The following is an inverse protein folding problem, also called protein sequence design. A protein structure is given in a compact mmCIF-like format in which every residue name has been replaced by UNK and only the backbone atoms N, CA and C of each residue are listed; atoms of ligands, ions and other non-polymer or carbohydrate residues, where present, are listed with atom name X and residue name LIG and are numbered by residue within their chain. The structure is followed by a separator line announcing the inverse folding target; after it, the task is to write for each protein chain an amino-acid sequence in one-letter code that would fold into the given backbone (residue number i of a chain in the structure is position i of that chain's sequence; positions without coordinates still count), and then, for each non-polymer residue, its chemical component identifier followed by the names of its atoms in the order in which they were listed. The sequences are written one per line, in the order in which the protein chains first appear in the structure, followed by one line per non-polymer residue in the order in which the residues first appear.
data_IF_449158327523
#
_entry.id   IF_449158327523
#
_cell.length_a   1.000
_cell.length_b   1.000
_cell.length_c   1.000
_cell.angle_alpha   90.00
_cell.angle_beta   90.00
_cell.angle_gamma   90.00
#
_symmetry.space_group_name_H-M   'P 1'
#
loop_
_entity.id
_entity.type
_entity.pdbx_description
1 polymer ?
#
# COMPACT_ATOMS: atom_id res chain seq x y z
N UNK A 1 -30.10 35.69 46.15
CA UNK A 1 -29.17 34.16 45.93
C UNK A 1 -29.34 33.89 44.11
N UNK A 2 -30.77 34.00 44.08
CA UNK A 2 -30.87 33.34 42.35
C UNK A 2 -30.61 34.30 41.46
N UNK A 3 -30.31 35.77 41.13
CA UNK A 3 -29.70 36.75 40.31
C UNK A 3 -28.48 36.40 40.28
N UNK A 4 -27.51 36.06 40.96
CA UNK A 4 -25.92 35.90 40.76
C UNK A 4 -25.63 34.35 39.90
N UNK A 5 -26.28 33.37 40.37
CA UNK A 5 -25.98 32.34 39.26
C UNK A 5 -26.23 32.37 38.09
N UNK A 6 -27.52 33.27 37.78
CA UNK A 6 -27.53 33.47 36.24
C UNK A 6 -26.36 34.33 35.75
N UNK A 7 -26.11 35.32 36.46
CA UNK A 7 -24.88 36.21 36.38
C UNK A 7 -23.57 34.96 35.66
N UNK A 8 -23.22 34.37 36.88
CA UNK A 8 -21.98 33.08 36.62
C UNK A 8 -22.51 32.34 35.23
N UNK A 9 -23.15 31.88 35.11
CA UNK A 9 -23.67 30.94 33.85
C UNK A 9 -23.19 31.95 32.66
N UNK A 10 -23.85 33.08 32.84
CA UNK A 10 -23.73 33.88 31.40
C UNK A 10 -22.44 34.40 31.35
N UNK A 11 -21.37 34.42 32.25
CA UNK A 11 -20.07 34.65 32.34
C UNK A 11 -19.28 33.90 32.26
N UNK A 12 -19.91 32.59 32.27
CA UNK A 12 -19.05 31.19 31.86
C UNK A 12 -19.21 31.00 30.87
N UNK A 13 -20.19 30.98 29.97
CA UNK A 13 -21.02 31.04 28.39
C UNK A 13 -19.98 31.77 27.42
N UNK A 14 -19.97 32.96 27.91
CA UNK A 14 -18.88 34.38 27.22
C UNK A 14 -17.64 33.43 27.44
N UNK A 15 -16.81 32.73 28.38
CA UNK A 15 -15.61 32.52 27.92
C UNK A 15 -15.33 31.35 27.36
N UNK A 16 -15.78 30.48 26.99
CA UNK A 16 -16.34 29.32 26.06
C UNK A 16 -16.22 29.48 24.55
N UNK A 17 -16.79 31.04 24.18
CA UNK A 17 -17.18 31.25 22.86
C UNK A 17 -15.94 32.58 22.27
N UNK A 18 -14.38 32.39 22.79
CA UNK A 18 -13.49 32.79 22.54
C UNK A 18 -12.65 32.19 21.71
N UNK A 19 -12.54 30.49 21.66
CA UNK A 19 -11.64 29.52 20.98
C UNK A 19 -12.40 28.73 19.74
N UNK A 20 -13.50 28.82 19.50
CA UNK A 20 -14.40 28.48 18.25
C UNK A 20 -13.55 28.71 16.81
N UNK A 21 -12.18 28.26 16.53
CA UNK A 21 -11.27 27.94 15.24
C UNK A 21 -12.08 27.31 14.74
N UNK A 22 -12.97 27.45 13.95
CA UNK A 22 -13.41 26.54 13.05
C UNK A 22 -12.67 25.62 11.91
N UNK A 23 -12.47 24.40 12.47
CA UNK A 23 -11.81 23.07 12.07
C UNK A 23 -11.98 22.97 10.35
N UNK A 24 -13.07 23.40 10.78
CA UNK A 24 -13.80 22.85 9.04
C UNK A 24 -12.92 23.80 7.46
N UNK A 25 -12.44 24.93 7.84
CA UNK A 25 -12.33 25.75 7.34
C UNK A 25 -10.40 25.91 7.02
N UNK A 26 -9.79 25.18 5.95
CA UNK A 26 -8.71 25.23 5.28
C UNK A 26 -8.02 26.61 5.57
N UNK A 27 -6.98 26.98 6.46
CA UNK A 27 -6.38 27.89 6.28
C UNK A 27 -5.50 28.56 4.93
N UNK A 28 -5.33 29.58 4.47
CA UNK A 28 -4.48 29.43 3.27
C UNK A 28 -2.97 29.52 3.93
N UNK A 29 -2.07 28.56 3.07
CA UNK A 29 -0.79 28.17 3.47
C UNK A 29 0.13 29.47 3.49
N UNK A 30 -0.21 30.46 2.64
CA UNK A 30 0.41 31.52 2.57
C UNK A 30 0.36 32.70 3.84
N UNK A 31 -0.87 32.49 4.72
CA UNK A 31 -1.22 33.69 5.88
C UNK A 31 0.31 33.16 7.06
N UNK A 32 0.45 34.27 7.45
CA UNK A 32 1.48 34.16 8.67
C UNK A 32 1.18 33.42 9.79
N UNK A 33 -0.68 33.18 9.84
CA UNK A 33 -0.74 32.24 11.07
C UNK A 33 -1.11 31.34 10.85
N UNK A 34 -0.51 30.40 9.97
CA UNK A 34 -0.76 28.86 9.34
C UNK A 34 0.64 28.55 10.09
N UNK A 35 -0.53 27.97 11.67
CA UNK A 35 0.46 26.87 12.29
C UNK A 35 0.91 25.80 11.52
N UNK A 36 1.91 24.89 11.85
CA UNK A 36 2.54 23.85 11.31
C UNK A 36 1.60 22.88 11.36
N UNK A 37 0.90 22.41 10.30
CA UNK A 37 0.14 21.11 10.27
C UNK A 37 0.78 20.09 10.97
N UNK A 38 0.14 19.30 12.41
CA UNK A 38 1.15 18.40 12.82
C UNK A 38 1.03 16.95 11.60
N UNK A 39 2.34 16.01 11.64
CA UNK A 39 2.72 15.28 10.53
C UNK A 39 1.72 14.45 11.42
N UNK A 40 0.86 13.74 10.26
CA UNK A 40 -0.21 12.58 10.81
C UNK A 40 0.91 11.64 11.07
N UNK A 41 0.74 10.48 12.31
CA UNK A 41 1.43 9.37 12.52
C UNK A 41 1.71 8.37 11.41
N UNK A 42 2.47 7.58 11.72
CA UNK A 42 2.57 6.56 10.57
C UNK A 42 1.71 5.78 10.04
N UNK A 43 0.95 6.08 11.63
CA UNK A 43 -0.55 5.19 11.48
C UNK A 43 -1.57 5.42 10.75
N UNK A 44 -1.52 6.99 10.38
CA UNK A 44 -2.32 7.26 9.45
C UNK A 44 -2.95 6.70 8.22
N UNK A 45 -1.71 6.08 7.88
CA UNK A 45 -1.37 5.11 6.37
C UNK A 45 -1.94 4.02 6.72
N UNK A 46 -2.29 3.57 7.58
CA UNK A 46 -3.10 2.07 7.87
C UNK A 46 -4.05 1.80 7.12
N UNK A 47 -5.29 2.81 6.42
CA UNK A 47 -6.49 2.20 5.85
C UNK A 47 -6.39 2.94 4.83
N UNK A 48 -6.76 1.65 4.02
CA UNK A 48 -6.95 1.70 2.38
C UNK A 48 -7.15 2.97 1.32
N UNK A 49 -7.12 4.36 1.45
CA UNK A 49 -7.74 5.48 0.95
C UNK A 49 -6.64 5.82 0.28
N UNK A 50 -6.58 6.05 -1.04
CA UNK A 50 -5.58 6.70 -2.06
C UNK A 50 -6.06 8.03 -2.38
N UNK A 51 -7.03 8.36 -1.80
CA UNK A 51 -7.67 9.86 -1.58
C UNK A 51 -7.51 10.62 -0.18
N UNK A 52 -7.02 9.34 1.02
CA UNK A 52 -6.19 9.95 1.96
C UNK A 52 -4.78 10.65 1.86
N UNK A 53 -4.26 9.51 1.09
CA UNK A 53 -2.54 9.16 1.17
C UNK A 53 -2.70 10.63 0.29
N UNK A 54 -3.14 10.89 -1.06
CA UNK A 54 -2.61 12.38 -2.58
C UNK A 54 -3.66 13.41 -1.20
N UNK A 55 -4.69 13.66 -0.44
CA UNK A 55 -4.77 14.55 0.39
C UNK A 55 -4.05 14.99 1.47
N UNK A 56 -3.35 14.19 2.26
CA UNK A 56 -2.54 14.42 3.05
C UNK A 56 -0.75 14.66 2.95
N UNK A 57 -0.45 13.96 1.73
CA UNK A 57 0.82 14.31 0.96
C UNK A 57 0.98 15.11 0.18
N UNK A 58 0.13 15.31 -0.99
CA UNK A 58 0.05 16.27 -2.04
C UNK A 58 0.39 17.70 -2.13
N UNK A 59 -0.75 18.22 -1.03
CA UNK A 59 -0.24 19.74 -0.89
C UNK A 59 0.74 20.32 -0.08
N UNK A 60 1.33 19.86 0.07
CA UNK A 60 2.75 19.39 0.83
C UNK A 60 4.05 19.30 -0.01
N UNK A 61 4.03 18.54 -1.20
CA UNK A 61 5.17 18.10 -1.88
C UNK A 61 6.00 17.30 -1.23
N UNK A 62 5.41 16.17 -0.21
CA UNK A 62 6.11 14.97 0.53
C UNK A 62 5.89 14.16 -0.48
N UNK A 63 6.38 14.21 -1.43
CA UNK A 63 5.92 12.70 -2.55
C UNK A 63 7.25 11.73 -1.85
N UNK A 64 8.11 12.42 -1.20
CA UNK A 64 9.52 11.86 -0.59
C UNK A 64 9.41 10.81 0.50
N UNK A 65 8.57 11.92 1.46
CA UNK A 65 8.15 11.22 2.71
C UNK A 65 6.80 10.29 2.62
N UNK A 66 5.92 10.53 2.04
CA UNK A 66 4.79 9.52 1.31
C UNK A 66 5.75 8.04 1.13
N UNK A 67 6.70 8.18 0.07
CA UNK A 67 7.51 7.09 -0.82
C UNK A 67 8.31 6.52 0.59
N UNK A 68 9.03 7.32 1.61
CA UNK A 68 9.63 6.53 2.69
C UNK A 68 8.74 5.88 3.94
N UNK A 69 7.60 6.57 4.18
CA UNK A 69 6.60 5.84 5.43
C UNK A 69 5.50 4.73 5.15
N UNK A 70 5.14 5.65 3.70
CA UNK A 70 3.92 4.95 3.29
C UNK A 70 3.43 4.65 1.49
N UNK A 71 4.68 3.84 1.36
CA UNK A 71 4.74 3.89 -0.09
C UNK A 71 3.61 2.89 -0.79
N UNK A 72 3.34 1.77 0.04
CA UNK A 72 1.68 0.78 -0.32
C UNK A 72 0.62 1.38 -0.25
N UNK A 73 -0.01 2.15 0.59
CA UNK A 73 -1.04 2.64 0.89
C UNK A 73 -1.37 4.07 -0.43
N UNK A 74 -0.34 4.45 -1.08
CA UNK A 74 0.10 5.18 -1.90
C UNK A 74 0.15 5.27 -3.03
N UNK A 75 0.13 3.85 -3.04
CA UNK A 75 0.49 3.30 -4.97
C UNK A 75 2.13 3.49 -5.17
N UNK A 76 3.17 3.72 -4.28
CA UNK A 76 4.05 4.21 -4.52
C UNK A 76 5.13 3.23 -4.38
N UNK A 77 4.82 1.95 -4.05
CA UNK A 77 5.71 0.94 -3.58
C UNK A 77 6.37 -0.04 -4.91
N UNK A 78 6.16 0.71 -5.76
CA UNK A 78 7.20 0.47 -6.84
C UNK A 78 8.12 2.02 -7.54
N UNK A 79 8.08 2.61 -6.61
CA UNK A 79 8.91 3.81 -6.75
C UNK A 79 10.54 3.92 -5.95
N UNK A 80 11.74 4.00 -6.80
CA UNK A 80 12.67 4.13 -6.34
C UNK A 80 13.11 5.00 -4.62
N UNK A 81 13.20 4.67 -3.55
CA UNK A 81 13.09 5.70 -2.25
C UNK A 81 11.46 4.83 -1.27
N UNK A 82 10.83 4.00 -2.02
CA UNK A 82 9.21 3.19 -1.22
C UNK A 82 10.48 2.48 -0.09
N UNK A 83 11.06 2.62 0.53
CA UNK A 83 12.13 2.08 1.26
C UNK A 83 12.09 0.25 1.06
N UNK A 84 12.20 0.38 -0.07
CA UNK A 84 12.44 -1.04 -0.89
C UNK A 84 10.81 -2.01 -0.42
N UNK A 85 9.91 -1.61 -0.15
CA UNK A 85 9.12 -2.92 -0.15
C UNK A 85 8.18 -3.19 -0.91
N UNK A 86 8.37 -3.70 -2.24
CA UNK A 86 7.87 -4.26 -2.98
C UNK A 86 6.69 -5.21 -2.33
N UNK A 87 5.20 -5.26 -2.78
CA UNK A 87 4.49 -6.28 -2.09
C UNK A 87 4.41 -7.21 -3.09
N UNK A 88 3.60 -8.58 -2.30
CA UNK A 88 3.28 -10.13 -2.93
C UNK A 88 2.57 -9.82 -4.15
N UNK A 89 2.43 -10.25 -5.45
CA UNK A 89 1.82 -9.98 -6.12
C UNK A 89 1.07 -11.70 -5.66
N UNK A 90 1.50 -12.56 -5.51
CA UNK A 90 0.70 -13.92 -5.38
C UNK A 90 0.69 -13.82 -3.73
N UNK A 91 -0.84 -14.31 -3.35
CA UNK A 91 -1.13 -14.61 -2.00
C UNK A 91 -0.49 -15.34 -1.30
N UNK A 92 0.19 -16.83 -1.56
CA UNK A 92 0.37 -17.99 -1.63
C UNK A 92 1.82 -17.63 -1.05
N UNK A 93 2.83 -16.73 -1.48
CA UNK A 93 4.03 -16.31 -1.00
C UNK A 93 4.67 -16.74 0.37
N UNK A 94 4.25 -16.73 1.38
CA UNK A 94 4.51 -17.17 2.69
C UNK A 94 4.27 -18.65 2.22
N UNK A 95 3.41 -19.43 1.74
CA UNK A 95 3.33 -20.81 1.49
C UNK A 95 4.60 -21.96 0.78
N UNK A 96 4.74 -20.74 0.09
CA UNK A 96 5.78 -21.20 -1.41
C UNK A 96 7.38 -21.02 -0.49
N UNK A 97 7.39 -20.15 0.26
CA UNK A 97 8.73 -20.64 0.78
C UNK A 97 9.57 -21.41 1.15
N UNK A 98 8.59 -22.49 1.97
CA UNK A 98 9.26 -24.18 2.33
C UNK A 98 9.81 -24.73 1.07
N UNK A 99 9.27 -24.54 -0.21
CA UNK A 99 9.35 -25.14 -1.79
C UNK A 99 10.37 -24.53 -2.65
N UNK A 100 9.94 -23.08 -2.52
CA UNK A 100 10.90 -22.39 -3.11
C UNK A 100 11.55 -21.24 -2.30
N UNK A 101 12.68 -21.37 -2.74
CA UNK A 101 13.57 -20.05 -2.67
C UNK A 101 14.07 -18.87 -2.97
N UNK A 102 14.20 -17.54 -2.38
CA UNK A 102 14.22 -16.35 -3.09
C UNK A 102 14.57 -16.55 -4.45
N UNK A 103 15.86 -16.85 -4.48
CA UNK A 103 16.56 -17.36 -6.11
C UNK A 103 15.74 -17.89 -7.31
N UNK A 104 14.18 -18.20 -6.99
CA UNK A 104 13.46 -18.83 -8.10
C UNK A 104 12.98 -17.72 -8.43
N UNK A 105 12.88 -17.88 -10.25
CA UNK A 105 12.34 -16.34 -10.94
C UNK A 105 11.05 -16.25 -10.45
N UNK A 106 9.94 -17.27 -9.85
CA UNK A 106 8.35 -17.31 -9.89
C UNK A 106 9.13 -16.18 -8.37
N UNK A 107 9.73 -16.48 -7.53
CA UNK A 107 9.12 -15.83 -6.14
C UNK A 107 9.90 -14.64 -6.65
N UNK A 108 10.85 -14.26 -7.71
CA UNK A 108 11.42 -12.25 -7.67
C UNK A 108 10.54 -12.27 -8.10
N UNK A 109 9.51 -12.11 -9.03
CA UNK A 109 8.57 -11.83 -9.86
C UNK A 109 7.38 -11.58 -9.32
N UNK A 110 6.90 -12.76 -8.12
CA UNK A 110 5.31 -12.17 -7.49
C UNK A 110 5.57 -12.35 -5.97
N UNK A 111 6.74 -12.39 -5.18
CA UNK A 111 6.62 -12.65 -3.70
C UNK A 111 7.94 -11.91 -3.56
N UNK A 112 7.76 -10.51 -3.58
CA UNK A 112 8.94 -9.37 -3.84
C UNK A 112 8.76 -8.80 -1.99
N UNK A 113 7.91 -9.28 -1.91
CA UNK A 113 7.30 -8.51 -0.24
C UNK A 113 8.35 -9.62 0.89
N UNK A 114 7.88 -11.15 0.33
CA UNK A 114 8.19 -12.20 1.36
C UNK A 114 9.99 -12.15 1.46
N UNK A 115 10.28 -11.80 -0.13
CA UNK A 115 11.70 -12.04 -0.46
C UNK A 115 12.26 -10.89 -0.27
N UNK A 116 12.27 -9.71 0.39
CA UNK A 116 12.81 -8.42 0.49
C UNK A 116 13.52 -7.99 -0.46
N UNK A 117 13.19 -7.69 -1.67
CA UNK A 117 12.93 -7.56 -2.74
C UNK A 117 12.88 -5.78 -2.50
N UNK A 118 13.81 -5.28 -2.83
CA UNK A 118 13.67 -3.81 -3.10
C UNK A 118 13.34 -3.03 -4.23
N UNK A 119 13.76 -3.45 -5.65
CA UNK A 119 13.79 -3.03 -6.78
C UNK A 119 12.41 -3.52 -7.26
N UNK A 120 10.81 -3.01 -7.34
CA UNK A 120 10.06 -3.57 -7.84
C UNK A 120 9.72 -3.90 -9.53
N UNK A 121 9.48 -4.95 -9.90
CA UNK A 121 9.25 -5.29 -11.32
C UNK A 121 7.84 -4.88 -11.84
N UNK A 122 7.80 -3.65 -12.36
CA UNK A 122 6.76 -3.99 -12.77
C UNK A 122 5.68 -4.09 -13.47
N UNK A 123 4.85 -5.16 -13.14
CA UNK A 123 4.19 -6.54 -13.36
C UNK A 123 3.64 -5.58 -15.09
N UNK A 124 3.62 -4.50 -15.35
CA UNK A 124 2.75 -3.84 -16.37
C UNK A 124 3.09 -4.66 -17.96
N UNK A 125 4.23 -5.45 -17.35
CA UNK A 125 4.60 -6.02 -19.18
C UNK A 125 4.41 -7.62 -18.49
N UNK A 126 3.05 -8.16 -17.92
CA UNK A 126 2.77 -9.74 -18.81
C UNK A 126 2.88 -9.70 -20.21
N UNK A 127 4.03 -9.36 -21.11
CA UNK A 127 4.12 -9.51 -22.46
C UNK A 127 3.72 -10.63 -22.79
N UNK A 128 3.13 -10.52 -24.16
CA UNK A 128 1.98 -12.23 -24.58
C UNK A 128 3.63 -12.91 -25.24
N UNK A 129 3.61 -13.34 -24.21
CA UNK A 129 5.02 -14.67 -24.35
C UNK A 129 4.11 -15.69 -24.64
N UNK A 130 4.16 -16.31 -26.36
CA UNK A 130 3.56 -17.29 -26.47
C UNK A 130 3.71 -18.17 -25.72
N UNK A 131 1.92 -18.78 -25.86
CA UNK A 131 1.47 -19.73 -24.78
C UNK A 131 2.17 -20.89 -24.48
N UNK A 132 3.12 -20.95 -23.99
CA UNK A 132 4.47 -21.91 -23.49
C UNK A 132 4.65 -22.40 -22.10
N UNK A 133 5.04 -23.51 -21.88
CA UNK A 133 5.72 -23.83 -21.04
C UNK A 133 6.93 -23.60 -20.42
N UNK A 134 7.46 -22.57 -19.70
CA UNK A 134 8.86 -22.13 -18.97
C UNK A 134 9.45 -23.55 -18.86
N UNK A 135 9.12 -24.72 -18.47
CA UNK A 135 10.09 -26.04 -17.78
C UNK A 135 9.50 -27.10 -18.51
N UNK A 136 10.69 -27.34 -19.17
CA UNK A 136 10.91 -28.90 -19.89
C UNK A 136 10.09 -29.81 -19.03
N UNK A 137 9.61 -30.19 -18.05
CA UNK A 137 8.89 -31.44 -17.21
C UNK A 137 7.41 -31.03 -16.88
N UNK A 138 6.89 -30.11 -17.25
CA UNK A 138 6.09 -29.78 -17.50
C UNK A 138 4.41 -30.84 -17.54
N UNK A 139 5.02 -31.59 -18.25
CA UNK A 139 4.47 -32.90 -18.56
C UNK A 139 4.07 -34.03 -17.85
N UNK A 140 5.19 -34.21 -16.96
CA UNK A 140 5.09 -35.03 -15.99
C UNK A 140 4.25 -34.38 -14.44
N UNK A 141 4.41 -33.18 -14.19
CA UNK A 141 4.17 -32.40 -13.51
C UNK A 141 1.87 -31.81 -13.22
N UNK A 142 1.86 -32.45 -14.82
CA UNK A 142 0.28 -31.76 -15.11
C UNK A 142 -0.47 -32.24 -13.60
N UNK A 143 -0.48 -33.48 -12.81
CA UNK A 143 -1.53 -33.51 -12.32
C UNK A 143 -1.24 -32.28 -10.79
N UNK A 144 -0.12 -31.37 -10.89
CA UNK A 144 0.03 -30.34 -9.70
C UNK A 144 -0.56 -28.87 -10.39
N UNK A 145 -0.90 -29.34 -11.82
CA UNK A 145 -1.93 -27.93 -11.77
C UNK A 145 -2.77 -27.50 -11.21
N UNK A 146 -3.53 -28.42 -10.12
CA UNK A 146 -4.98 -28.30 -9.66
C UNK A 146 -5.04 -28.57 -8.03
N UNK A 147 -3.65 -28.78 -7.84
CA UNK A 147 -2.80 -29.15 -6.07
C UNK A 147 -2.51 -27.75 -5.32
N UNK A 148 -2.84 -26.78 -4.57
CA UNK A 148 -2.41 -25.80 -3.99
C UNK A 148 -1.40 -26.63 -2.99
N UNK A 149 -0.06 -25.52 -2.20
CA UNK A 149 -0.14 -24.26 -3.27
C UNK A 149 0.86 -24.39 -4.57
N UNK A 150 0.96 -25.40 -4.92
CA UNK A 150 2.02 -25.83 -6.10
C UNK A 150 1.29 -24.96 -7.46
N UNK A 151 -0.34 -25.34 -7.58
CA UNK A 151 -1.47 -24.95 -8.41
C UNK A 151 -0.99 -23.43 -9.00
N UNK A 152 -0.88 -22.43 -8.35
CA UNK A 152 -0.10 -21.03 -8.63
C UNK A 152 1.34 -21.27 -9.82
N UNK A 153 1.92 -22.03 -9.05
CA UNK A 153 3.18 -21.83 -10.02
C UNK A 153 3.33 -22.85 -11.03
N UNK A 154 2.77 -23.49 -10.81
CA UNK A 154 2.29 -24.73 -12.36
C UNK A 154 1.40 -23.73 -13.13
N UNK A 155 0.75 -23.04 -12.84
CA UNK A 155 -0.47 -21.91 -13.67
C UNK A 155 0.62 -20.96 -14.26
N UNK A 156 2.04 -20.65 -13.82
CA UNK A 156 2.34 -19.25 -14.07
C UNK A 156 3.54 -20.39 -15.29
N UNK A 157 4.17 -20.88 -14.31
CA UNK A 157 5.06 -21.73 -15.13
C UNK A 157 5.15 -22.90 -16.77
N UNK A 158 4.06 -23.33 -16.24
CA UNK A 158 3.25 -24.92 -16.90
C UNK A 158 2.02 -24.18 -17.90
N UNK A 159 1.58 -22.83 -18.38
CA UNK A 159 0.63 -22.45 -18.51
C UNK A 159 -0.11 -23.48 -20.00
N UNK A 160 0.86 -24.05 -20.80
CA UNK A 160 0.25 -24.72 -21.65
C UNK A 160 -0.27 -26.09 -21.57
N UNK A 161 0.55 -26.84 -20.72
CA UNK A 161 0.14 -28.09 -20.12
C UNK A 161 -1.14 -27.56 -18.95
N UNK A 162 -1.18 -26.86 -17.95
CA UNK A 162 -2.37 -26.67 -17.02
C UNK A 162 -3.36 -25.86 -17.80
N UNK A 163 -3.31 -26.06 -18.93
CA UNK A 163 -4.39 -25.19 -20.09
C UNK A 163 -5.18 -23.95 -19.47
N UNK A 164 -3.93 -22.99 -19.19
CA UNK A 164 -3.92 -21.93 -19.16
C UNK A 164 -4.36 -20.84 -20.13
N UNK A 165 -3.63 -21.26 -21.86
CA UNK A 165 -3.46 -20.93 -22.78
C UNK A 165 -3.58 -22.31 -23.79
N UNK A 166 -3.71 -21.56 -24.92
CA UNK A 166 -3.65 -22.63 -26.07
C UNK A 166 -3.01 -22.51 -27.64
#
# INVERSE_FOLDING_TARGET
MKYILVIFFSLVQRAESGLSANLDKCVNPASPAAMPRPLPPPTACKNKDPTICTAVFDPIGLTSVALEKCPKPCGLCNVPGAAGRCPDVSDNCISLLPILTCNNTYMQQNCMLTCRITTCISTTAAGSSACSDSRANCGQLANYCTIPPYSTVMRDQCKRTCGICR
#
